data_IF_264451632512
#
_entry.id   IF_264451632512
#
_cell.length_a   1.000
_cell.length_b   1.000
_cell.length_c   1.000
_cell.angle_alpha   90.00
_cell.angle_beta   90.00
_cell.angle_gamma   90.00
#
_symmetry.space_group_name_H-M   'P 1'
#
loop_
_entity.id
_entity.type
_entity.pdbx_description
1 polymer ?
#
# COMPACT_ATOMS: atom_id res chain seq x y z
N UNK A 1 35.13 -34.75 -5.13
CA UNK A 1 36.79 -34.56 -5.28
C UNK A 1 37.82 -35.98 -5.73
N UNK A 2 37.21 -36.90 -5.00
CA UNK A 2 37.94 -38.14 -5.26
C UNK A 2 37.58 -38.99 -7.13
N UNK A 3 36.69 -38.70 -7.22
CA UNK A 3 36.55 -38.65 -8.61
C UNK A 3 37.52 -38.20 -9.92
N UNK A 4 37.73 -37.17 -9.52
CA UNK A 4 38.95 -36.60 -10.58
C UNK A 4 39.92 -36.64 -10.10
N UNK A 5 40.46 -37.53 -9.06
CA UNK A 5 41.98 -37.45 -8.72
C UNK A 5 42.21 -36.15 -8.18
N UNK A 6 41.53 -35.13 -7.50
CA UNK A 6 42.03 -33.64 -7.31
C UNK A 6 41.74 -33.86 -5.86
N UNK A 7 42.33 -32.95 -4.88
CA UNK A 7 42.33 -33.32 -3.65
C UNK A 7 41.86 -32.09 -2.74
N UNK A 8 42.19 -30.61 -3.96
CA UNK A 8 41.96 -29.63 -3.37
C UNK A 8 40.92 -28.76 -4.35
N UNK A 9 39.57 -27.83 -4.29
CA UNK A 9 39.29 -26.86 -5.04
C UNK A 9 38.46 -25.85 -3.94
N UNK A 10 38.17 -24.96 -5.12
CA UNK A 10 37.58 -23.64 -4.66
C UNK A 10 36.32 -23.06 -5.85
N UNK A 11 35.37 -22.75 -5.64
CA UNK A 11 34.37 -22.21 -5.87
C UNK A 11 34.10 -20.91 -5.61
N UNK A 12 34.31 -20.27 -6.81
CA UNK A 12 34.28 -18.41 -6.72
C UNK A 12 33.16 -18.12 -8.16
N UNK A 13 32.24 -16.69 -6.90
CA UNK A 13 31.77 -16.54 -7.47
C UNK A 13 31.69 -15.48 -8.23
N UNK A 14 30.73 -14.56 -8.94
CA UNK A 14 31.81 -13.05 -9.81
C UNK A 14 30.53 -12.51 -10.15
N UNK A 15 30.72 -11.38 -9.44
CA UNK A 15 29.37 -10.13 -9.69
C UNK A 15 29.27 -9.08 -11.01
N UNK A 16 30.50 -9.21 -11.83
CA UNK A 16 30.92 -8.57 -12.80
C UNK A 16 32.05 -7.57 -12.95
N UNK A 17 32.33 -7.52 -11.87
CA UNK A 17 33.70 -6.97 -11.45
C UNK A 17 34.81 -7.97 -11.24
N UNK A 18 34.19 -8.40 -9.76
CA UNK A 18 34.85 -9.00 -8.94
C UNK A 18 34.71 -10.71 -8.51
N UNK A 19 35.48 -11.76 -8.49
CA UNK A 19 35.37 -12.76 -7.93
C UNK A 19 35.54 -13.04 -5.92
N UNK A 20 34.68 -13.53 -6.07
CA UNK A 20 34.20 -13.86 -4.43
C UNK A 20 34.49 -15.18 -3.81
N UNK A 21 35.50 -15.40 -2.93
CA UNK A 21 35.75 -16.98 -2.43
C UNK A 21 34.55 -17.40 -2.00
N UNK A 22 33.16 -18.10 -2.37
CA UNK A 22 32.32 -19.16 -2.35
C UNK A 22 32.46 -20.10 -1.51
N UNK A 23 33.51 -20.86 -1.74
CA UNK A 23 33.17 -22.21 -1.14
C UNK A 23 34.64 -22.84 -1.41
N UNK A 24 35.43 -23.92 -0.63
CA UNK A 24 36.50 -24.67 -0.45
C UNK A 24 36.80 -26.33 0.17
N UNK A 25 37.19 -27.17 -0.71
CA UNK A 25 37.52 -28.22 -0.39
C UNK A 25 38.92 -28.65 -0.15
N UNK A 26 39.46 -29.44 0.80
CA UNK A 26 40.73 -29.66 0.93
C UNK A 26 41.81 -28.70 0.68
N UNK A 27 41.82 -27.53 0.76
CA UNK A 27 42.35 -26.51 0.58
C UNK A 27 43.25 -26.30 2.23
N UNK A 28 44.02 -25.84 2.32
CA UNK A 28 45.11 -25.16 4.04
C UNK A 28 44.39 -24.09 4.14
N UNK A 29 44.03 -24.37 5.45
CA UNK A 29 43.22 -23.44 6.51
C UNK A 29 43.59 -22.14 6.14
N UNK A 30 45.15 -22.03 6.07
CA UNK A 30 45.85 -20.69 5.78
C UNK A 30 45.90 -19.68 4.73
N UNK A 31 45.28 -20.37 4.13
CA UNK A 31 44.97 -20.00 2.58
C UNK A 31 43.25 -19.59 2.02
N UNK A 32 42.55 -20.37 3.22
CA UNK A 32 41.24 -19.84 3.33
C UNK A 32 40.81 -18.38 4.21
N UNK A 33 42.03 -18.35 5.12
CA UNK A 33 41.79 -17.18 5.72
C UNK A 33 42.42 -16.00 5.20
N UNK A 34 43.44 -16.38 4.71
CA UNK A 34 44.27 -15.45 3.30
C UNK A 34 43.19 -15.25 2.30
N UNK A 35 42.17 -15.29 1.72
CA UNK A 35 41.27 -15.33 1.04
C UNK A 35 40.26 -14.54 1.44
N UNK A 36 39.43 -14.47 2.80
CA UNK A 36 39.06 -14.03 3.60
C UNK A 36 39.13 -12.61 3.88
N UNK A 37 40.65 -12.04 3.97
CA UNK A 37 41.10 -11.47 4.70
C UNK A 37 41.31 -10.28 3.61
N UNK A 38 41.89 -10.77 2.22
CA UNK A 38 41.75 -10.43 0.62
C UNK A 38 40.35 -9.61 0.39
N UNK A 39 39.32 -10.67 0.54
CA UNK A 39 38.21 -10.21 0.33
C UNK A 39 37.74 -10.55 -1.24
N UNK A 40 37.10 -9.53 -1.84
CA UNK A 40 36.62 -9.61 -3.05
C UNK A 40 37.87 -9.24 -4.17
N UNK A 41 38.23 -9.81 -5.36
CA UNK A 41 38.99 -9.48 -6.13
C UNK A 41 38.59 -9.14 -7.17
N UNK A 42 39.32 -8.38 -8.13
CA UNK A 42 39.40 -8.14 -9.21
C UNK A 42 39.80 -9.38 -9.99
N UNK A 43 39.80 -9.61 -11.04
CA UNK A 43 40.32 -10.69 -12.31
C UNK A 43 41.55 -10.78 -12.46
N UNK A 44 42.34 -11.31 -12.42
CA UNK A 44 43.86 -10.98 -11.96
C UNK A 44 44.68 -11.09 -13.23
N UNK A 45 45.02 -10.35 -14.38
CA UNK A 45 45.78 -10.98 -15.63
C UNK A 45 46.66 -11.88 -16.08
N UNK A 46 46.34 -12.53 -16.69
CA UNK A 46 47.49 -13.99 -17.63
C UNK A 46 46.87 -15.26 -16.30
N UNK A 47 46.39 -15.04 -15.40
CA UNK A 47 45.96 -16.18 -14.48
C UNK A 47 44.30 -16.73 -15.40
N UNK A 48 44.18 -18.01 -14.34
CA UNK A 48 43.11 -19.04 -14.64
C UNK A 48 41.78 -17.97 -14.42
N UNK A 49 41.31 -17.44 -13.59
CA UNK A 49 40.12 -16.26 -13.30
C UNK A 49 40.40 -15.33 -14.40
N UNK A 50 41.37 -14.43 -14.82
CA UNK A 50 41.50 -14.06 -15.37
C UNK A 50 40.97 -13.84 -17.45
N UNK A 51 41.41 -15.31 -17.86
CA UNK A 51 41.28 -16.37 -18.69
C UNK A 51 39.93 -16.31 -18.71
N UNK A 52 39.00 -16.89 -17.62
CA UNK A 52 37.29 -17.10 -17.18
C UNK A 52 36.67 -15.62 -17.48
N UNK A 53 37.18 -14.72 -16.95
CA UNK A 53 36.22 -13.20 -16.88
C UNK A 53 36.41 -12.45 -18.41
N UNK A 54 37.69 -13.12 -19.36
CA UNK A 54 37.52 -12.67 -20.71
C UNK A 54 36.54 -13.47 -21.94
N UNK A 55 35.91 -15.17 -21.03
CA UNK A 55 34.97 -15.69 -21.78
C UNK A 55 35.56 -16.77 -22.08
N UNK A 56 36.77 -17.16 -21.74
CA UNK A 56 37.12 -18.50 -21.84
C UNK A 56 36.34 -19.81 -20.88
N UNK A 57 35.70 -20.74 -21.72
CA UNK A 57 35.12 -21.85 -20.69
C UNK A 57 35.44 -22.64 -20.44
N UNK A 58 36.92 -23.02 -20.40
CA UNK A 58 37.18 -24.23 -19.50
C UNK A 58 39.01 -23.33 -19.58
N UNK A 59 39.89 -23.28 -18.62
CA UNK A 59 41.33 -23.28 -18.29
C UNK A 59 41.85 -24.39 -17.84
N UNK A 60 42.67 -24.98 -18.44
CA UNK A 60 43.92 -26.29 -18.20
C UNK A 60 45.15 -25.51 -17.99
N UNK A 61 45.65 -25.67 -16.86
CA UNK A 61 47.22 -24.91 -16.57
C UNK A 61 48.06 -26.84 -16.16
N UNK A 62 48.56 -26.68 -16.79
CA UNK A 62 49.52 -27.87 -16.20
C UNK A 62 50.90 -27.75 -15.07
N UNK A 63 51.12 -26.36 -14.87
CA UNK A 63 52.15 -26.38 -13.95
C UNK A 63 51.73 -23.91 -13.69
N UNK A 64 51.07 -23.81 -12.57
CA UNK A 64 50.58 -22.83 -12.11
C UNK A 64 51.99 -21.32 -11.71
N UNK A 65 53.19 -22.46 -11.60
CA UNK A 65 54.38 -21.79 -11.65
C UNK A 65 54.98 -21.37 -12.66
N UNK A 66 54.59 -21.83 -13.75
CA UNK A 66 55.24 -21.57 -15.07
C UNK A 66 54.60 -20.77 -16.18
N UNK A 67 53.42 -20.14 -15.36
CA UNK A 67 53.27 -19.08 -16.26
C UNK A 67 53.33 -17.84 -15.63
N UNK A 68 53.21 -17.04 -16.86
CA UNK A 68 53.87 -15.38 -16.05
C UNK A 68 52.88 -14.55 -15.30
N UNK A 69 52.18 -14.45 -14.99
CA UNK A 69 51.02 -14.31 -13.96
C UNK A 69 51.85 -14.99 -12.21
N UNK A 70 52.57 -15.73 -11.92
CA UNK A 70 53.36 -16.29 -11.65
C UNK A 70 54.33 -15.32 -10.69
N UNK A 71 54.79 -14.89 -11.92
CA UNK A 71 55.87 -13.92 -11.60
C UNK A 71 55.51 -12.97 -11.54
N UNK A 72 54.75 -12.39 -12.23
CA UNK A 72 54.48 -10.66 -12.40
C UNK A 72 53.30 -10.34 -11.47
N UNK A 73 52.34 -11.23 -10.63
CA UNK A 73 50.96 -11.17 -9.70
C UNK A 73 51.82 -10.87 -7.93
N UNK A 74 52.50 -10.65 -7.53
CA UNK A 74 52.78 -10.82 -6.16
C UNK A 74 51.71 -11.80 -5.24
N UNK A 75 50.34 -11.03 -5.66
CA UNK A 75 48.92 -11.41 -4.72
C UNK A 75 48.83 -13.08 -5.36
N UNK A 76 48.77 -13.38 -6.26
CA UNK A 76 48.67 -14.52 -7.19
C UNK A 76 49.66 -15.41 -6.59
N UNK A 77 50.73 -15.16 -6.69
CA UNK A 77 52.07 -15.85 -6.40
C UNK A 77 52.43 -16.33 -4.38
N UNK A 78 51.57 -15.42 -3.88
CA UNK A 78 51.19 -15.74 -2.61
C UNK A 78 49.84 -16.36 -2.26
N UNK A 79 48.85 -16.45 -3.24
CA UNK A 79 47.65 -17.59 -3.06
C UNK A 79 48.43 -18.93 -3.43
N UNK A 80 49.43 -19.19 -4.46
CA UNK A 80 49.81 -20.61 -5.23
C UNK A 80 50.59 -21.11 -3.90
N UNK A 81 51.37 -20.08 -3.05
CA UNK A 81 52.39 -20.61 -2.37
C UNK A 81 51.82 -21.36 -1.01
N UNK A 82 50.56 -20.99 -0.45
CA UNK A 82 49.92 -20.76 0.65
C UNK A 82 49.08 -21.86 0.51
N UNK A 83 48.32 -21.82 -0.40
CA UNK A 83 47.68 -23.36 -0.63
C UNK A 83 48.33 -24.51 -1.78
N UNK A 84 49.37 -24.50 -2.37
CA UNK A 84 50.18 -25.09 -2.77
C UNK A 84 50.15 -25.89 -3.76
N UNK A 85 49.34 -25.14 -4.63
CA UNK A 85 48.71 -25.75 -6.29
C UNK A 85 49.88 -25.63 -7.08
N UNK A 86 49.66 -27.21 -7.87
CA UNK A 86 50.89 -26.72 -9.41
C UNK A 86 50.20 -26.78 -10.50
N UNK A 87 49.31 -28.18 -10.67
CA UNK A 87 48.26 -28.21 -11.70
C UNK A 87 46.93 -27.99 -11.51
N UNK A 88 46.59 -27.06 -12.49
CA UNK A 88 45.00 -26.50 -11.94
C UNK A 88 44.29 -26.40 -13.47
N UNK A 89 42.55 -26.56 -13.00
CA UNK A 89 41.60 -26.53 -14.09
C UNK A 89 40.39 -25.78 -13.57
N UNK A 90 40.22 -24.89 -14.29
CA UNK A 90 39.22 -23.76 -14.08
C UNK A 90 38.31 -24.08 -15.04
N UNK A 91 36.81 -24.25 -14.61
CA UNK A 91 35.36 -24.08 -15.27
C UNK A 91 35.11 -22.98 -15.32
N UNK A 92 34.32 -22.44 -16.42
CA UNK A 92 33.33 -21.10 -16.06
C UNK A 92 32.15 -21.53 -15.37
N UNK A 93 31.48 -21.13 -14.69
CA UNK A 93 29.89 -21.20 -14.57
C UNK A 93 29.59 -20.18 -14.83
N UNK A 94 28.28 -20.59 -16.11
CA UNK A 94 27.55 -19.52 -17.05
C UNK A 94 26.34 -20.01 -16.92
N UNK A 95 25.08 -19.04 -17.27
CA UNK A 95 24.42 -19.02 -17.43
C UNK A 95 24.02 -18.53 -18.47
N UNK A 96 23.67 -18.81 -19.57
CA UNK A 96 23.43 -18.54 -20.74
C UNK A 96 24.65 -17.72 -21.20
N UNK A 97 24.87 -16.25 -21.56
CA UNK A 97 26.18 -15.84 -21.95
C UNK A 97 26.60 -14.90 -20.12
N UNK A 98 26.27 -15.18 -19.20
CA UNK A 98 25.89 -14.18 -18.14
C UNK A 98 27.19 -15.28 -17.42
N UNK A 99 28.51 -15.24 -17.00
CA UNK A 99 29.25 -15.20 -16.14
C UNK A 99 29.11 -15.14 -14.86
N UNK A 100 28.66 -16.78 -13.99
CA UNK A 100 28.40 -16.65 -12.37
C UNK A 100 29.73 -16.62 -12.05
N UNK A 101 30.64 -16.91 -12.19
CA UNK A 101 31.77 -17.67 -11.29
C UNK A 101 32.70 -18.52 -12.28
N UNK A 102 33.50 -19.17 -10.74
CA UNK A 102 34.51 -20.34 -11.70
C UNK A 102 34.77 -21.88 -10.98
N UNK A 103 34.46 -23.09 -10.60
CA UNK A 103 35.00 -23.98 -10.51
C UNK A 103 36.20 -24.03 -10.55
N UNK A 104 37.64 -23.68 -10.13
CA UNK A 104 38.52 -24.32 -9.98
C UNK A 104 39.08 -25.28 -8.56
N UNK A 105 39.96 -26.67 -9.51
CA UNK A 105 40.01 -27.54 -9.04
C UNK A 105 41.75 -27.74 -9.18
N UNK A 106 42.00 -27.96 -8.30
CA UNK A 106 44.18 -28.15 -8.26
C UNK A 106 44.71 -29.57 -7.61
N UNK A 107 45.54 -29.20 -8.14
CA UNK A 107 46.99 -30.54 -7.39
C UNK A 107 47.89 -29.83 -6.87
N UNK A 108 48.86 -30.43 -5.99
CA UNK A 108 49.78 -29.99 -5.10
C UNK A 108 51.11 -30.68 -6.23
N UNK A 109 50.76 -31.33 -6.75
CA UNK A 109 51.81 -32.00 -8.15
C UNK A 109 51.65 -31.89 -9.35
N UNK A 110 52.88 -31.33 -10.23
CA UNK A 110 52.76 -31.34 -11.44
C UNK A 110 52.04 -32.86 -12.17
N UNK A 111 51.13 -33.05 -12.55
CA UNK A 111 50.11 -33.58 -13.01
C UNK A 111 48.71 -33.72 -13.69
N UNK A 112 48.85 -32.86 -15.06
CA UNK A 112 47.70 -32.90 -16.00
C UNK A 112 46.12 -33.71 -15.57
N UNK A 113 45.14 -32.67 -15.54
CA UNK A 113 43.97 -33.89 -15.92
C UNK A 113 43.73 -34.12 -17.36
N UNK A 114 43.14 -35.21 -17.24
CA UNK A 114 42.97 -36.43 -18.60
C UNK A 114 41.64 -35.72 -18.96
N UNK A 115 41.28 -35.48 -20.37
CA UNK A 115 39.95 -35.52 -20.98
C UNK A 115 38.83 -35.53 -20.32
N UNK A 116 38.95 -37.11 -19.62
CA UNK A 116 37.67 -37.47 -19.12
C UNK A 116 37.60 -36.69 -17.62
N UNK A 117 38.45 -36.40 -17.23
CA UNK A 117 38.06 -35.28 -15.61
C UNK A 117 38.19 -34.17 -15.83
N UNK A 118 38.21 -33.37 -17.08
CA UNK A 118 37.89 -32.54 -17.33
C UNK A 118 36.27 -32.43 -17.62
N UNK A 119 35.90 -33.07 -18.49
CA UNK A 119 34.66 -33.11 -18.95
C UNK A 119 33.83 -33.55 -17.63
N UNK A 120 34.34 -34.38 -16.48
CA UNK A 120 33.98 -34.82 -15.01
C UNK A 120 33.43 -33.49 -14.22
N UNK A 121 34.13 -32.63 -14.46
CA UNK A 121 34.31 -31.65 -14.11
C UNK A 121 33.58 -29.90 -14.77
N UNK A 122 33.30 -30.13 -15.86
CA UNK A 122 32.13 -29.47 -16.36
C UNK A 122 30.92 -29.89 -16.19
N UNK A 123 30.43 -31.26 -16.54
CA UNK A 123 28.95 -31.41 -15.26
C UNK A 123 28.84 -31.15 -13.85
N UNK A 124 30.06 -31.26 -13.21
CA UNK A 124 29.86 -30.71 -11.92
C UNK A 124 29.66 -29.24 -12.25
N UNK A 125 30.79 -28.47 -12.75
CA UNK A 125 30.12 -27.15 -13.04
C UNK A 125 28.92 -26.94 -13.53
N UNK A 126 28.33 -27.69 -14.53
CA UNK A 126 26.86 -27.64 -15.19
C UNK A 126 25.73 -27.84 -13.70
N UNK A 127 25.99 -28.82 -12.96
CA UNK A 127 25.42 -28.91 -11.32
C UNK A 127 25.28 -28.26 -10.79
N UNK A 128 26.42 -27.65 -10.48
CA UNK A 128 26.78 -26.41 -9.78
C UNK A 128 26.13 -24.66 -10.65
N UNK A 129 25.88 -24.87 -11.34
CA UNK A 129 25.03 -23.72 -11.78
C UNK A 129 23.34 -23.72 -11.53
N UNK A 130 23.33 -25.02 -11.79
CA UNK A 130 21.96 -25.35 -11.57
C UNK A 130 21.70 -24.89 -10.11
N UNK A 131 22.53 -25.22 -9.16
CA UNK A 131 21.98 -25.55 -7.52
C UNK A 131 22.47 -23.52 -6.90
N UNK A 132 23.16 -23.04 -7.86
CA UNK A 132 23.39 -21.85 -7.57
C UNK A 132 21.79 -20.98 -8.27
N UNK A 133 21.41 -21.26 -9.14
CA UNK A 133 20.14 -20.77 -10.03
C UNK A 133 18.97 -20.94 -9.24
N UNK A 134 18.58 -22.13 -8.47
CA UNK A 134 17.82 -22.98 -7.83
C UNK A 134 17.67 -22.13 -6.26
N UNK A 135 18.66 -22.25 -5.49
CA UNK A 135 18.80 -21.47 -4.40
C UNK A 135 18.71 -19.54 -4.66
N UNK A 136 18.96 -19.00 -6.17
CA UNK A 136 18.58 -17.42 -5.67
C UNK A 136 17.10 -17.65 -6.27
N UNK A 137 16.28 -18.41 -6.93
CA UNK A 137 14.99 -18.05 -7.07
C UNK A 137 14.54 -18.76 -6.21
N UNK A 138 14.69 -19.57 -5.43
CA UNK A 138 14.08 -19.66 -3.71
C UNK A 138 13.78 -18.76 -3.44
N UNK A 139 15.03 -18.03 -2.83
CA UNK A 139 15.58 -16.74 -2.29
C UNK A 139 14.75 -15.66 -2.69
N UNK A 140 14.30 -15.81 -4.05
CA UNK A 140 13.59 -14.48 -4.64
C UNK A 140 12.11 -14.17 -4.47
N UNK A 141 11.43 -16.09 -4.40
CA UNK A 141 10.34 -16.30 -4.21
C UNK A 141 10.13 -16.31 -3.01
N UNK A 142 10.96 -16.55 -1.96
CA UNK A 142 10.49 -16.43 -0.68
C UNK A 142 10.67 -14.95 -0.23
N UNK A 143 11.48 -14.40 -1.17
CA UNK A 143 11.43 -12.53 -0.32
C UNK A 143 9.86 -11.99 -1.03
N UNK A 144 9.11 -12.42 -2.28
CA UNK A 144 8.26 -12.04 -2.71
C UNK A 144 6.91 -12.87 -2.05
N UNK A 145 6.76 -13.57 -1.32
CA UNK A 145 5.69 -14.12 -0.98
C UNK A 145 6.18 -13.25 -0.03
N UNK A 146 6.77 -13.33 1.39
CA UNK A 146 6.72 -12.60 2.21
C UNK A 146 6.12 -11.06 2.40
N UNK A 147 6.56 -10.31 1.06
CA UNK A 147 6.43 -8.80 0.64
C UNK A 147 4.86 -9.14 0.45
N UNK A 148 4.02 -10.08 -0.25
CA UNK A 148 2.75 -10.40 -0.94
C UNK A 148 2.52 -10.32 0.50
N UNK A 149 2.50 -11.55 1.29
CA UNK A 149 1.99 -11.36 2.40
C UNK A 149 1.98 -10.60 3.29
N UNK A 150 3.04 -9.92 3.48
CA UNK A 150 2.49 -8.39 4.24
C UNK A 150 1.61 -7.29 4.12
N UNK A 151 1.79 -7.39 2.55
CA UNK A 151 0.96 -6.41 1.78
C UNK A 151 -0.87 -7.22 2.43
N UNK A 152 -1.12 -8.30 1.69
CA UNK A 152 -2.54 -9.02 2.42
C UNK A 152 -2.65 -8.56 3.86
N UNK A 153 -2.05 -9.22 4.77
CA UNK A 153 -2.05 -8.86 6.27
C UNK A 153 -2.75 -7.31 6.63
N UNK A 154 -1.80 -6.50 5.85
CA UNK A 154 -2.27 -4.65 5.99
C UNK A 154 -3.76 -4.58 5.10
N UNK A 155 -4.04 -5.20 4.08
CA UNK A 155 -5.35 -5.00 3.75
C UNK A 155 -6.24 -5.55 4.49
N UNK A 156 -6.33 -6.37 4.95
CA UNK A 156 -6.83 -6.94 6.06
C UNK A 156 -7.49 -6.57 7.54
N UNK A 157 -6.19 -5.81 8.12
CA UNK A 157 -6.81 -4.61 8.89
C UNK A 157 -7.29 -3.32 8.61
N UNK A 158 -6.99 -3.18 7.29
CA UNK A 158 -8.09 -1.75 6.87
C UNK A 158 -9.39 -2.58 6.62
N UNK A 159 -9.16 -3.23 6.06
CA UNK A 159 -11.20 -4.03 5.94
C UNK A 159 -11.46 -4.14 7.89
N UNK A 160 -10.78 -4.51 8.50
CA UNK A 160 -11.56 -5.13 10.01
C UNK A 160 -11.65 -4.03 10.77
N UNK A 161 -10.96 -2.71 10.38
CA UNK A 161 -11.22 -1.72 11.10
C UNK A 161 -11.77 -0.35 10.39
N UNK A 162 -13.00 -0.44 9.75
CA UNK A 162 -13.50 0.61 8.69
C UNK A 162 -13.65 2.06 9.38
N UNK A 163 -12.90 3.13 9.07
CA UNK A 163 -13.23 4.61 9.29
C UNK A 163 -12.00 4.71 10.76
N UNK A 164 -11.03 3.73 11.47
CA UNK A 164 -10.34 3.43 12.05
C UNK A 164 -8.72 3.70 11.34
N UNK A 165 -8.18 4.33 11.53
CA UNK A 165 -6.94 4.30 11.03
C UNK A 165 -5.67 3.86 11.82
N UNK A 166 -5.91 4.33 13.07
CA UNK A 166 -4.81 4.00 13.93
C UNK A 166 -4.36 2.44 13.56
N UNK A 167 -5.12 1.21 13.89
CA UNK A 167 -4.49 0.20 13.62
C UNK A 167 -4.28 -0.42 12.07
N UNK A 168 -4.60 0.63 11.02
CA UNK A 168 -4.02 0.26 9.88
C UNK A 168 -2.20 0.76 10.04
N UNK A 169 -2.07 1.89 10.46
CA UNK A 169 -0.73 2.71 10.05
C UNK A 169 0.45 1.90 11.25
N UNK A 170 -0.60 1.57 12.45
CA UNK A 170 1.04 0.69 13.23
C UNK A 170 1.22 -0.94 12.78
N UNK A 171 0.28 -1.41 11.75
CA UNK A 171 0.41 -2.66 10.79
C UNK A 171 1.34 -1.94 9.95
N UNK A 172 0.84 -1.15 9.24
CA UNK A 172 2.03 -0.81 8.26
C UNK A 172 3.66 -0.47 8.65
N UNK A 173 3.68 0.03 9.57
CA UNK A 173 4.90 0.51 10.52
C UNK A 173 5.92 -0.90 10.90
N UNK A 174 4.93 -1.60 11.56
CA UNK A 174 5.28 -2.84 11.91
C UNK A 174 5.38 -3.49 10.89
N UNK A 175 5.13 -3.93 9.71
CA UNK A 175 4.94 -4.73 8.69
C UNK A 175 6.87 -3.92 7.75
N UNK A 176 6.78 -2.72 7.86
CA UNK A 176 8.12 -2.48 7.54
C UNK A 176 9.44 -2.20 7.79
N UNK A 177 9.22 -2.28 9.94
CA UNK A 177 10.28 -2.70 10.46
C UNK A 177 10.82 -4.13 10.10
N UNK A 178 9.90 -5.18 10.27
CA UNK A 178 10.01 -6.36 9.85
C UNK A 178 10.99 -6.62 8.58
N UNK A 179 10.40 -5.87 7.30
CA UNK A 179 10.73 -6.25 6.18
C UNK A 179 12.12 -5.26 6.09
N UNK A 180 12.27 -4.44 5.94
CA UNK A 180 12.87 -3.31 5.38
C UNK A 180 13.73 -2.73 6.75
N UNK A 181 14.07 -3.67 8.20
CA UNK A 181 14.94 -3.48 8.54
C UNK A 181 15.27 -2.23 9.65
N UNK A 182 14.08 -1.97 9.44
CA UNK A 182 14.12 -0.36 9.99
C UNK A 182 13.79 -0.23 11.48
N UNK A 183 15.26 0.95 12.16
CA UNK A 183 14.45 0.45 13.70
C UNK A 183 13.58 1.55 13.94
N UNK A 184 14.02 3.19 13.46
CA UNK A 184 12.71 3.73 13.80
C UNK A 184 12.05 4.37 12.68
N UNK A 185 11.00 3.77 13.19
CA UNK A 185 9.46 4.51 11.95
C UNK A 185 8.59 5.71 12.73
N UNK A 186 8.01 6.04 11.62
CA UNK A 186 6.77 7.09 11.88
C UNK A 186 5.99 7.39 10.80
N UNK A 187 4.65 7.75 10.79
CA UNK A 187 3.78 7.64 10.09
C UNK A 187 3.31 9.24 10.30
N UNK A 188 3.26 10.33 9.21
CA UNK A 188 3.14 11.41 9.67
C UNK A 188 2.04 12.01 8.60
N UNK A 189 0.96 12.80 8.59
CA UNK A 189 0.05 13.20 8.40
C UNK A 189 0.12 15.14 8.32
N UNK A 190 -0.08 15.47 7.07
CA UNK A 190 0.49 16.64 6.61
C UNK A 190 -1.03 17.88 6.83
N UNK A 191 -0.94 18.49 7.12
CA UNK A 191 -2.49 19.46 7.30
C UNK A 191 -2.54 20.51 6.27
N UNK A 192 -1.35 20.82 5.50
CA UNK A 192 -0.93 21.74 4.28
C UNK A 192 0.30 22.74 4.75
N UNK A 193 0.43 22.69 6.28
CA UNK A 193 1.28 23.27 6.71
C UNK A 193 2.51 22.58 7.79
N UNK A 194 2.06 21.31 8.42
CA UNK A 194 2.79 21.05 9.56
C UNK A 194 2.43 19.03 9.46
N UNK A 195 3.54 18.85 9.75
CA UNK A 195 3.49 17.14 9.50
C UNK A 195 3.14 17.16 11.12
N UNK A 196 2.13 15.72 11.73
CA UNK A 196 2.61 15.08 12.99
C UNK A 196 2.00 13.85 12.59
N UNK A 197 3.19 13.05 13.32
CA UNK A 197 2.60 11.68 13.65
C UNK A 197 1.74 11.20 14.28
N UNK A 198 1.01 10.18 13.43
CA UNK A 198 -0.27 9.82 13.73
C UNK A 198 0.03 8.10 14.90
N UNK A 199 1.35 7.75 13.82
CA UNK A 199 1.94 6.64 14.55
C UNK A 199 3.44 6.76 14.34
N UNK A 200 4.05 5.80 15.50
CA UNK A 200 5.63 5.90 16.15
C UNK A 200 6.14 4.76 16.23
N UNK A 201 6.89 3.84 15.85
CA UNK A 201 7.82 2.98 16.18
C UNK A 201 8.99 3.03 16.37
N UNK A 202 9.30 2.70 17.56
CA UNK A 202 11.08 2.08 17.79
C UNK A 202 11.95 3.68 18.41
N UNK A 203 10.74 4.73 18.23
CA UNK A 203 11.60 6.17 18.59
C UNK A 203 11.41 6.23 20.35
N UNK A 204 12.38 6.87 20.62
CA UNK A 204 12.21 7.13 22.20
C UNK A 204 11.44 8.30 22.32
N UNK A 205 10.43 8.26 23.63
CA UNK A 205 9.09 8.74 24.36
C UNK A 205 9.69 10.10 23.77
N UNK A 206 10.97 11.06 23.86
CA UNK A 206 10.92 12.82 23.48
C UNK A 206 10.66 13.16 22.19
N UNK A 207 10.97 12.22 21.09
CA UNK A 207 11.32 12.67 20.17
C UNK A 207 9.54 11.66 19.59
N UNK A 208 9.00 10.77 19.99
CA UNK A 208 7.76 10.04 19.99
C UNK A 208 6.81 11.86 19.81
N UNK A 209 7.08 12.01 21.06
CA UNK A 209 6.22 13.18 21.81
C UNK A 209 6.11 14.54 20.37
N UNK A 210 7.62 14.49 20.44
CA UNK A 210 7.77 15.88 19.61
C UNK A 210 7.21 15.86 17.98
N UNK A 211 7.41 14.25 17.44
CA UNK A 211 6.79 14.13 16.16
C UNK A 211 5.28 14.21 16.42
N UNK A 212 4.19 13.71 17.32
CA UNK A 212 3.07 14.21 17.42
C UNK A 212 2.37 15.60 17.83
N UNK A 213 3.12 16.11 18.38
CA UNK A 213 3.04 17.67 18.83
C UNK A 213 3.45 18.68 17.45
N UNK A 214 3.78 17.90 16.04
CA UNK A 214 3.97 18.07 14.79
C UNK A 214 5.23 19.39 15.02
N UNK A 215 5.93 19.70 13.24
CA UNK A 215 6.49 20.84 12.99
C UNK A 215 6.34 21.02 11.64
N UNK A 216 6.39 22.76 11.19
CA UNK A 216 6.35 22.94 10.00
C UNK A 216 7.15 22.42 8.82
N UNK A 217 6.57 21.79 7.60
CA UNK A 217 7.46 21.05 7.41
C UNK A 217 8.10 22.27 6.19
N UNK A 218 7.88 23.25 6.23
CA UNK A 218 9.08 24.26 5.14
C UNK A 218 10.16 24.70 5.93
N UNK A 219 10.26 24.38 7.20
CA UNK A 219 11.00 24.53 7.86
C UNK A 219 12.30 23.70 7.97
N UNK A 220 12.04 22.29 7.82
CA UNK A 220 12.40 21.31 7.91
C UNK A 220 13.12 20.85 6.63
N UNK A 221 14.44 21.04 6.57
CA UNK A 221 14.89 20.26 5.60
C UNK A 221 15.40 19.09 4.89
N UNK A 222 14.83 18.28 5.70
CA UNK A 222 14.78 16.50 4.84
C UNK A 222 12.92 16.59 4.23
N UNK A 223 11.41 17.29 4.64
CA UNK A 223 10.66 16.94 4.37
C UNK A 223 10.45 18.34 3.64
N UNK A 224 10.80 19.25 3.15
CA UNK A 224 10.79 19.98 2.09
C UNK A 224 11.29 19.86 0.58
N UNK A 225 11.99 19.05 0.36
CA UNK A 225 11.98 18.30 -1.12
C UNK A 225 10.44 17.41 -1.36
N UNK A 226 9.88 16.94 -0.42
CA UNK A 226 8.42 16.24 -0.66
C UNK A 226 7.74 17.13 -0.99
N UNK A 227 7.45 18.66 -0.37
CA UNK A 227 6.76 19.66 -1.07
C UNK A 227 6.60 20.22 -2.37
N UNK A 228 8.38 19.76 -2.58
CA UNK A 228 8.88 19.93 -4.02
C UNK A 228 8.19 19.00 -5.68
N UNK A 229 7.66 18.17 -4.60
CA UNK A 229 7.33 16.93 -5.12
C UNK A 229 8.56 15.63 -5.73
N UNK A 230 9.09 15.63 -4.77
CA UNK A 230 10.30 14.52 -4.87
C UNK A 230 9.45 13.09 -4.92
N UNK A 231 9.95 12.35 -4.97
CA UNK A 231 9.61 10.88 -5.57
C UNK A 231 9.59 10.03 -3.70
N UNK A 232 11.28 10.40 -3.54
CA UNK A 232 11.11 9.96 -2.21
C UNK A 232 12.59 10.85 -1.56
N UNK A 233 12.48 11.38 0.05
CA UNK A 233 13.95 11.53 0.00
C UNK A 233 15.04 10.81 1.05
N UNK A 234 16.23 10.43 0.58
CA UNK A 234 17.16 9.42 1.30
C UNK A 234 18.22 10.32 1.16
N UNK A 235 18.74 9.90 2.99
CA UNK A 235 20.18 10.41 3.25
C UNK A 235 20.85 9.85 4.04
N UNK A 236 21.84 9.15 3.22
CA UNK A 236 22.34 8.09 3.81
C UNK A 236 23.18 8.01 4.95
N UNK A 237 23.71 9.31 5.67
CA UNK A 237 24.06 9.86 6.74
C UNK A 237 23.56 10.97 6.97
N UNK A 238 23.18 11.09 7.95
CA UNK A 238 22.42 12.14 8.66
C UNK A 238 23.44 13.12 9.67
N UNK A 239 24.98 12.40 9.73
CA UNK A 239 26.18 13.30 9.97
C UNK A 239 26.67 14.04 8.95
N UNK A 240 25.96 14.00 7.86
CA UNK A 240 26.78 14.27 7.02
C UNK A 240 25.99 16.06 6.22
N UNK A 241 24.98 16.26 6.95
CA UNK A 241 23.82 17.21 7.42
C UNK A 241 24.31 18.21 8.26
N UNK A 242 24.04 19.51 7.70
CA UNK A 242 23.77 20.67 8.70
C UNK A 242 23.02 20.50 9.45
N UNK A 243 23.60 20.18 11.02
CA UNK A 243 22.40 20.03 11.96
C UNK A 243 21.50 21.09 12.73
N UNK A 244 22.13 22.48 12.04
CA UNK A 244 21.10 22.92 12.03
C UNK A 244 19.60 23.59 11.93
N UNK A 245 19.59 22.85 10.65
CA UNK A 245 18.35 22.33 9.77
C UNK A 245 17.65 21.03 9.95
N UNK A 246 18.37 20.60 10.88
CA UNK A 246 17.47 19.17 11.28
C UNK A 246 16.81 19.08 12.63
N UNK A 247 15.71 18.38 12.94
CA UNK A 247 15.31 18.69 13.97
C UNK A 247 15.88 18.25 15.22
N UNK A 248 16.59 18.99 15.93
CA UNK A 248 17.94 18.74 17.21
C UNK A 248 17.45 17.02 18.35
N UNK A 249 16.11 16.79 18.17
CA UNK A 249 15.86 15.53 18.22
C UNK A 249 16.38 14.22 17.43
N UNK A 250 16.35 14.31 16.37
CA UNK A 250 17.28 13.13 15.84
C UNK A 250 18.64 13.24 16.63
N UNK A 251 19.21 14.04 16.91
CA UNK A 251 20.59 13.40 17.74
C UNK A 251 20.02 13.14 19.12
N UNK A 252 19.10 13.15 20.02
CA UNK A 252 19.08 12.07 20.65
C UNK A 252 19.01 10.09 20.22
N UNK A 253 18.27 9.94 19.04
CA UNK A 253 18.67 8.65 18.48
C UNK A 253 19.35 8.10 18.02
N UNK A 254 20.77 9.19 17.46
CA UNK A 254 21.59 7.88 16.64
C UNK A 254 20.98 7.61 15.73
N UNK A 255 19.88 8.06 14.66
CA UNK A 255 19.57 7.53 13.49
C UNK A 255 20.67 7.97 12.48
N UNK A 256 21.30 7.14 11.77
CA UNK A 256 22.15 7.27 10.83
C UNK A 256 21.87 7.61 9.56
N UNK A 257 20.92 6.88 8.56
CA UNK A 257 20.27 6.59 7.85
C UNK A 257 18.94 6.87 7.76
N UNK A 258 18.00 7.68 6.89
CA UNK A 258 16.95 8.11 6.98
C UNK A 258 16.08 7.90 5.50
N UNK A 259 15.42 7.38 5.49
CA UNK A 259 14.42 7.57 4.21
C UNK A 259 13.02 8.05 4.38
N UNK A 260 12.49 9.25 3.82
CA UNK A 260 11.34 9.58 3.67
C UNK A 260 10.21 9.18 2.50
N UNK A 261 9.62 8.53 2.73
CA UNK A 261 8.34 8.06 1.00
C UNK A 261 7.22 9.13 1.51
N UNK A 262 6.68 10.17 0.40
CA UNK A 262 5.27 10.32 0.81
C UNK A 262 4.49 9.60 0.52
N UNK A 263 3.08 10.05 1.36
CA UNK A 263 1.57 9.89 0.96
C UNK A 263 0.95 10.68 0.36
N UNK A 264 0.85 9.99 -1.25
CA UNK A 264 0.64 10.97 -2.39
C UNK A 264 -1.05 10.01 -2.53
N UNK A 265 -1.94 11.28 -2.86
CA UNK A 265 -3.48 10.88 -4.18
C UNK A 265 -3.06 12.08 -5.37
N UNK A 266 -2.46 11.77 -5.97
CA UNK A 266 -2.04 12.50 -7.15
C UNK A 266 -1.02 13.57 -6.94
N UNK A 267 -1.27 14.60 -7.16
CA UNK A 267 -0.22 15.44 -6.64
C UNK A 267 -0.59 16.17 -5.33
N UNK A 268 -1.47 15.75 -4.50
CA UNK A 268 -1.54 16.24 -3.58
C UNK A 268 -0.57 15.37 -2.48
N UNK A 269 0.12 15.90 -1.79
CA UNK A 269 0.73 15.80 -0.41
C UNK A 269 -0.06 15.41 1.03
N UNK A 270 -0.08 14.34 1.39
CA UNK A 270 -1.78 13.72 2.14
C UNK A 270 -0.44 13.43 3.99
N UNK A 271 0.60 13.31 3.58
CA UNK A 271 1.57 12.80 4.46
C UNK A 271 3.04 12.11 4.43
N UNK A 272 3.60 11.46 5.45
CA UNK A 272 5.33 10.80 5.21
C UNK A 272 5.02 9.45 5.71
N UNK A 273 5.58 8.87 4.93
CA UNK A 273 6.53 7.74 6.37
C UNK A 273 7.99 7.83 6.45
N UNK A 274 8.46 8.16 7.52
CA UNK A 274 9.93 8.08 8.03
C UNK A 274 10.49 6.82 8.23
N UNK A 275 11.40 6.32 7.71
CA UNK A 275 12.45 5.14 8.20
C UNK A 275 13.60 5.44 8.40
N UNK A 276 14.08 5.01 9.67
CA UNK A 276 15.05 5.31 10.16
C UNK A 276 16.27 3.72 10.35
N UNK A 277 17.54 4.04 10.42
CA UNK A 277 18.82 2.68 10.39
C UNK A 277 19.50 3.65 11.74
N UNK A 278 20.01 2.95 12.22
CA UNK A 278 21.21 2.99 13.46
C UNK A 278 22.79 3.19 13.10
N UNK A 279 22.67 2.80 11.69
CA UNK A 279 23.65 2.36 10.76
C UNK A 279 23.84 3.12 9.54
N UNK A 280 24.87 3.36 8.87
CA UNK A 280 25.00 3.92 7.60
C UNK A 280 24.68 2.61 6.66
N UNK A 281 23.49 2.49 6.29
CA UNK A 281 22.93 1.60 5.50
C UNK A 281 22.23 2.04 4.89
N UNK A 282 22.22 2.85 3.42
CA UNK A 282 21.36 2.90 2.68
C UNK A 282 20.02 1.98 2.05
N UNK A 283 19.48 2.77 1.86
CA UNK A 283 17.76 1.49 1.64
C UNK A 283 18.10 1.09 0.08
N UNK A 284 17.64 0.01 -0.50
CA UNK A 284 18.20 -0.15 -1.65
C UNK A 284 16.49 0.17 -2.25
N UNK A 285 16.69 0.57 -3.76
CA UNK A 285 15.99 0.15 -4.56
C UNK A 285 14.74 -0.66 -4.28
N UNK A 286 14.43 -1.80 -3.97
CA UNK A 286 13.93 -2.80 -3.35
C UNK A 286 12.97 -2.72 -2.12
N UNK A 287 13.60 -2.07 -1.42
CA UNK A 287 13.26 -1.65 0.29
C UNK A 287 12.45 0.00 -0.08
N UNK A 288 12.89 0.75 -0.61
CA UNK A 288 12.16 1.97 -1.22
C UNK A 288 10.71 1.63 -1.50
N UNK A 289 10.76 0.62 -2.65
CA UNK A 289 9.56 0.24 -3.39
C UNK A 289 8.81 -0.43 -2.55
N UNK A 290 9.42 -0.96 -1.51
CA UNK A 290 8.63 -1.88 -0.62
C UNK A 290 7.57 -0.49 0.23
N UNK A 291 8.43 0.36 0.53
CA UNK A 291 7.81 1.26 0.96
C UNK A 291 6.70 2.24 0.56
N UNK A 292 6.94 2.28 -0.55
CA UNK A 292 6.53 3.32 -1.32
C UNK A 292 4.90 2.47 -1.53
N UNK A 293 5.15 1.08 -1.52
CA UNK A 293 3.66 0.06 -1.63
C UNK A 293 3.37 0.48 -0.05
N UNK A 294 3.55 0.41 0.97
CA UNK A 294 3.08 0.64 2.51
C UNK A 294 2.45 2.04 2.40
N UNK A 295 3.10 3.31 2.02
CA UNK A 295 2.60 4.54 1.73
C UNK A 295 0.95 4.31 0.90
N UNK A 296 1.46 3.41 -0.22
CA UNK A 296 -0.21 3.73 -1.69
C UNK A 296 -0.98 2.89 -0.66
N UNK A 297 -0.71 2.03 0.33
CA UNK A 297 -1.70 1.12 0.92
C UNK A 297 -2.65 2.43 2.07
N UNK A 298 -1.56 2.98 2.97
CA UNK A 298 -1.68 4.13 3.73
C UNK A 298 -2.60 4.98 2.96
N UNK A 299 -2.28 5.57 1.97
CA UNK A 299 -3.42 6.43 1.24
C UNK A 299 -4.53 5.86 0.39
N UNK A 300 -4.63 4.64 0.80
CA UNK A 300 -6.09 3.50 0.04
C UNK A 300 -6.66 3.43 1.37
N UNK A 301 -6.00 3.74 2.31
CA UNK A 301 -6.92 3.37 3.89
C UNK A 301 -7.41 4.69 4.34
N UNK A 302 -7.08 5.99 4.12
CA UNK A 302 -7.31 6.77 4.58
C UNK A 302 -8.62 7.59 3.75
N UNK A 303 -8.19 6.98 2.59
CA UNK A 303 -9.35 7.39 1.15
C UNK A 303 -10.82 6.87 2.04
N UNK A 304 -10.59 5.34 1.91
CA UNK A 304 -11.80 4.67 2.45
C UNK A 304 -12.17 5.33 3.51
N UNK A 305 -11.60 5.52 4.98
CA UNK A 305 -12.25 6.17 5.91
C UNK A 305 -12.77 7.66 5.61
N UNK A 306 -12.01 8.53 4.90
CA UNK A 306 -12.94 9.71 4.47
C UNK A 306 -14.30 9.36 3.84
N UNK A 307 -14.19 7.97 2.77
CA UNK A 307 -15.33 8.21 1.87
C UNK A 307 -16.49 7.45 3.00
N UNK A 308 -16.69 6.79 3.66
CA UNK A 308 -17.03 5.85 4.82
C UNK A 308 -17.84 6.93 5.90
N UNK A 309 -17.01 7.92 5.94
CA UNK A 309 -17.72 9.35 6.89
C UNK A 309 -18.19 10.11 5.94
N UNK A 310 -18.35 10.12 4.93
CA UNK A 310 -18.96 10.54 4.17
C UNK A 310 -20.56 10.22 3.80
N UNK A 311 -20.00 8.85 3.93
CA UNK A 311 -21.60 8.01 3.40
C UNK A 311 -22.36 7.97 4.70
N UNK A 312 -21.66 7.67 5.60
CA UNK A 312 -22.55 7.72 7.51
C UNK A 312 -23.56 9.45 7.81
N UNK A 313 -22.28 10.11 7.02
CA UNK A 313 -23.12 11.64 7.34
C UNK A 313 -24.16 11.94 5.85
N UNK A 314 -24.01 11.61 4.80
CA UNK A 314 -24.92 11.20 4.20
C UNK A 314 -26.25 10.54 4.31
N UNK A 315 -26.30 9.44 5.06
CA UNK A 315 -27.00 7.62 4.99
C UNK A 315 -27.69 8.73 6.78
N UNK A 316 -27.51 9.83 7.42
CA UNK A 316 -27.74 10.11 8.88
C UNK A 316 -28.30 11.45 8.17
N UNK A 317 -28.10 12.69 7.25
CA UNK A 317 -29.22 13.45 6.58
C UNK A 317 -30.51 12.81 5.72
N UNK A 318 -30.37 12.09 4.87
CA UNK A 318 -31.28 10.95 4.32
C UNK A 318 -32.23 10.48 5.78
N UNK A 319 -31.99 9.72 6.45
CA UNK A 319 -32.73 9.73 7.86
C UNK A 319 -33.74 10.53 8.27
N UNK A 320 -32.77 11.59 8.64
CA UNK A 320 -33.72 12.93 8.88
C UNK A 320 -35.02 13.45 8.22
N UNK A 321 -34.24 13.27 6.61
CA UNK A 321 -35.45 14.26 5.90
C UNK A 321 -36.51 13.12 5.79
N UNK A 322 -36.45 11.43 6.10
CA UNK A 322 -37.32 10.69 5.92
C UNK A 322 -37.87 10.96 6.95
N UNK A 323 -37.35 10.76 8.39
CA UNK A 323 -38.27 11.28 9.35
C UNK A 323 -38.93 12.78 9.05
N UNK A 324 -38.74 13.71 8.41
CA UNK A 324 -39.58 15.10 7.95
C UNK A 324 -40.69 14.56 7.19
N UNK A 325 -40.42 14.19 5.98
CA UNK A 325 -41.14 13.80 5.08
C UNK A 325 -42.31 12.86 5.52
N UNK A 326 -42.11 11.99 6.34
CA UNK A 326 -43.09 10.90 7.24
C UNK A 326 -43.83 11.73 8.03
N UNK A 327 -43.56 12.18 8.89
CA UNK A 327 -44.24 13.47 9.79
C UNK A 327 -45.14 14.43 8.90
N UNK A 328 -44.45 14.76 7.82
CA UNK A 328 -45.73 15.97 6.73
C UNK A 328 -46.58 14.97 6.06
N UNK A 329 -46.39 13.98 5.32
CA UNK A 329 -47.27 12.81 4.81
C UNK A 329 -48.47 12.59 6.00
N UNK A 330 -48.13 12.46 7.32
CA UNK A 330 -48.84 12.23 8.63
C UNK A 330 -49.83 12.85 8.81
N UNK A 331 -49.49 14.21 8.61
CA UNK A 331 -50.04 15.56 8.94
C UNK A 331 -50.93 15.95 7.53
N UNK A 332 -50.51 15.62 6.85
CA UNK A 332 -51.38 15.78 5.26
C UNK A 332 -52.55 14.71 5.35
N UNK A 333 -52.06 13.83 6.14
CA UNK A 333 -53.21 12.24 6.24
C UNK A 333 -54.34 12.88 6.92
N UNK A 334 -54.13 13.36 8.04
CA UNK A 334 -55.05 13.69 9.12
C UNK A 334 -55.75 14.93 8.67
N UNK A 335 -55.30 16.05 8.02
CA UNK A 335 -55.80 17.46 7.11
C UNK A 335 -56.89 16.62 6.00
N UNK A 336 -56.75 15.91 5.04
CA UNK A 336 -57.47 15.14 4.59
C UNK A 336 -58.57 14.41 4.74
N UNK A 337 -58.15 13.53 5.78
CA UNK A 337 -59.01 12.92 6.74
C UNK A 337 -60.21 13.95 7.59
N UNK A 338 -60.26 15.37 7.92
CA UNK A 338 -60.88 16.17 8.73
C UNK A 338 -61.19 16.87 7.06
N UNK A 339 -61.06 17.17 6.20
CA UNK A 339 -61.62 17.01 5.05
C UNK A 339 -62.77 16.19 4.40
N UNK A 340 -62.52 15.14 4.54
CA UNK A 340 -63.44 13.91 3.74
C UNK A 340 -63.92 13.65 4.86
N UNK A 341 -63.92 14.25 5.96
CA UNK A 341 -65.45 14.54 7.18
C UNK A 341 -66.39 15.01 6.99
N UNK A 342 -65.74 16.41 7.10
CA UNK A 342 -66.60 17.22 6.83
C UNK A 342 -67.40 17.59 5.34
N UNK A 343 -66.79 16.88 4.41
CA UNK A 343 -67.44 16.97 2.97
C UNK A 343 -68.73 15.75 3.04
N UNK A 344 -68.76 14.75 4.23
CA UNK A 344 -69.53 13.57 4.23
C UNK A 344 -71.03 14.16 4.81
N UNK A 345 -70.70 15.10 5.64
CA UNK A 345 -71.89 15.26 6.64
C UNK A 345 -72.30 16.90 6.19
N UNK A 346 -71.67 17.66 5.59
CA UNK A 346 -72.48 19.18 5.01
C UNK A 346 -72.57 18.61 3.15
N UNK A 347 -73.60 19.62 2.96
CA UNK A 347 -73.64 19.85 1.39
C UNK A 347 -72.40 20.38 0.74
N UNK A 348 -72.12 19.71 0.01
CA UNK A 348 -70.97 19.65 -1.20
C UNK A 348 -70.78 21.30 -1.23
N UNK A 349 -71.16 22.34 -1.41
CA UNK A 349 -70.83 23.75 -2.02
C UNK A 349 -70.70 24.36 -0.21
N UNK A 350 -70.84 23.90 0.66
CA UNK A 350 -70.77 24.61 2.35
C UNK A 350 -69.42 23.99 2.55
N UNK A 351 -69.26 22.19 2.09
CA UNK A 351 -67.55 21.91 2.41
C UNK A 351 -66.61 22.84 1.69
N UNK A 352 -67.02 23.11 0.17
CA UNK A 352 -66.14 23.93 -0.36
C UNK A 352 -65.48 25.17 -0.10
N UNK A 353 -67.05 25.89 0.50
CA UNK A 353 -66.54 27.17 1.36
C UNK A 353 -65.90 27.20 2.23
N UNK A 354 -65.83 26.09 3.47
CA UNK A 354 -65.39 26.44 4.24
C UNK A 354 -63.52 26.05 4.41
N UNK A 355 -63.71 24.76 3.23
CA UNK A 355 -62.26 25.09 2.94
C UNK A 355 -61.38 25.86 2.09
N UNK A 356 -62.21 26.34 1.33
CA UNK A 356 -61.31 27.69 0.90
C UNK A 356 -61.62 28.99 1.52
N UNK A 357 -61.96 29.28 2.52
CA UNK A 357 -62.24 30.54 3.48
C UNK A 357 -61.14 29.98 4.87
N UNK A 358 -61.04 29.15 4.97
CA UNK A 358 -60.49 28.98 6.58
C UNK A 358 -61.53 28.82 7.90
N UNK A 359 -62.43 29.63 7.28
CA UNK A 359 -63.58 29.43 8.67
C UNK A 359 -64.48 29.07 8.97
N UNK A 360 -64.10 28.39 10.22
CA UNK A 360 -64.74 27.32 11.01
C UNK A 360 -65.73 28.13 11.65
N UNK A 361 -65.72 29.68 11.87
CA UNK A 361 -66.82 30.64 12.93
C UNK A 361 -68.07 30.47 11.76
N UNK A 362 -68.36 30.16 10.36
CA UNK A 362 -69.45 30.14 9.05
C UNK A 362 -70.40 29.17 10.29
N UNK A 363 -70.20 27.75 10.66
CA UNK A 363 -70.60 26.75 11.40
C UNK A 363 -71.10 27.04 12.68
N UNK A 364 -70.64 28.32 13.61
CA UNK A 364 -71.32 29.07 14.56
C UNK A 364 -72.64 29.57 14.44
N UNK A 365 -74.11 28.69 15.42
CA UNK A 365 -75.34 29.11 15.23
C UNK A 365 -75.57 30.47 15.72
N UNK A 366 -76.14 30.86 14.87
CA UNK A 366 -76.62 32.39 14.68
C UNK A 366 -77.97 32.39 14.82
N UNK A 367 -78.89 33.48 15.66
CA UNK A 367 -80.37 33.16 15.14
C UNK A 367 -80.75 34.58 13.81
N UNK A 368 -81.43 34.02 12.87
CA UNK A 368 -81.52 34.41 11.88
C UNK A 368 -83.00 34.52 11.75
N UNK A 369 -83.64 36.23 11.47
CA UNK A 369 -85.48 35.42 11.20
C UNK A 369 -85.05 35.24 10.00
N UNK A 370 -86.13 34.06 10.14
CA UNK A 370 -86.88 33.46 8.80
C UNK A 370 -88.19 33.44 8.42
N UNK A 371 -88.93 33.79 7.37
CA UNK A 371 -89.94 33.57 6.68
C UNK A 371 -90.27 32.00 5.82
N UNK A 372 -90.96 31.54 6.62
CA UNK A 372 -91.32 29.93 6.49
C UNK A 372 -92.66 30.33 5.99
N UNK A 373 -92.45 30.17 4.08
CA UNK A 373 -93.77 30.00 3.71
C UNK A 373 -94.05 28.31 3.58
N UNK A 374 -95.34 28.34 3.94
CA UNK A 374 -96.16 27.44 3.70
C UNK A 374 -97.07 27.62 2.62
N UNK A 375 -97.02 26.41 1.42
CA UNK A 375 -97.57 26.76 0.65
C UNK A 375 -98.30 25.12 0.15
N UNK A 376 -99.65 25.31 0.23
CA UNK A 376 -101.05 23.84 0.00
C UNK A 376 -101.13 23.75 -1.30
N UNK A 377 -100.84 23.28 -2.14
CA UNK A 377 -101.14 22.89 -3.11
C UNK A 377 -102.92 22.04 -3.30
N UNK A 378 -103.85 22.80 -2.81
CA UNK A 378 -105.29 22.15 -3.21
C UNK A 378 -105.28 21.33 -4.31
N UNK A 379 -105.74 19.97 -4.37
CA UNK A 379 -105.47 19.31 -5.54
C UNK A 379 -104.52 18.73 -5.84
N UNK A 380 -103.54 18.58 -5.18
CA UNK A 380 -101.83 18.13 -5.65
C UNK A 380 -102.23 15.94 -5.74
N UNK A 381 -103.16 15.72 -4.78
CA UNK A 381 -103.57 14.58 -4.73
C UNK A 381 -103.85 13.77 -6.17
N UNK A 382 -104.72 14.79 -6.23
CA UNK A 382 -105.77 14.06 -7.69
C UNK A 382 -104.74 14.53 -9.13
N UNK A 383 -103.76 15.91 -9.06
CA UNK A 383 -102.73 15.84 -10.12
C UNK A 383 -101.81 14.37 -10.00
N UNK A 384 -101.33 14.25 -8.94
CA UNK A 384 -100.68 13.03 -8.91
C UNK A 384 -100.88 11.76 -9.49
N UNK A 385 -102.43 11.64 -9.07
CA UNK A 385 -103.31 10.01 -9.28
C UNK A 385 -103.14 10.33 -11.35
N UNK A 386 -103.48 11.01 -12.06
CA UNK A 386 -103.54 11.53 -13.09
C UNK A 386 -102.44 11.52 -14.14
N UNK A 387 -101.09 11.98 -13.21
CA UNK A 387 -100.08 12.32 -14.32
C UNK A 387 -98.72 11.42 -13.57
N UNK A 388 -99.00 10.30 -14.32
CA UNK A 388 -97.50 9.15 -13.96
C UNK A 388 -95.98 10.04 -14.11
N UNK A 389 -95.02 10.00 -13.22
CA UNK A 389 -94.26 10.44 -12.99
C UNK A 389 -93.22 11.31 -14.13
N UNK A 390 -93.35 11.70 -15.36
CA UNK A 390 -92.80 12.93 -16.24
C UNK A 390 -92.77 13.95 -15.25
N UNK A 391 -93.63 14.23 -14.66
CA UNK A 391 -93.83 15.72 -14.18
C UNK A 391 -93.17 16.27 -13.08
N UNK A 392 -92.75 15.08 -12.20
CA UNK A 392 -91.82 15.84 -11.32
C UNK A 392 -90.51 15.59 -11.40
N UNK A 393 -90.08 15.30 -12.77
CA UNK A 393 -88.64 15.82 -13.29
C UNK A 393 -88.32 17.09 -13.22
N UNK A 394 -89.67 17.99 -13.94
CA UNK A 394 -89.47 19.33 -14.25
C UNK A 394 -89.64 20.45 -13.54
N UNK A 395 -89.78 19.79 -11.61
CA UNK A 395 -90.31 20.78 -10.86
C UNK A 395 -89.03 20.98 -10.08
N UNK A 396 -87.90 19.44 -10.57
CA UNK A 396 -86.66 20.21 -10.01
C UNK A 396 -85.95 20.53 -10.54
N UNK A 397 -86.42 21.76 -11.47
CA UNK A 397 -85.36 22.16 -12.50
C UNK A 397 -85.86 24.05 -12.08
N UNK A 398 -86.68 24.12 -11.31
CA UNK A 398 -87.20 25.30 -10.99
C UNK A 398 -86.76 25.95 -9.32
N UNK A 399 -86.52 25.25 -9.05
CA UNK A 399 -85.85 25.78 -7.08
C UNK A 399 -84.57 26.75 -7.74
N UNK A 400 -84.83 27.41 -8.02
CA UNK A 400 -82.92 28.21 -8.41
C UNK A 400 -83.07 28.93 -7.16
N UNK A 401 -82.21 28.13 -5.85
CA UNK A 401 -81.64 28.72 -4.57
C UNK A 401 -81.06 30.42 -4.82
N UNK A 402 -81.71 31.21 -5.29
CA UNK A 402 -81.54 33.24 -5.23
C UNK A 402 -80.90 32.87 -3.89
N UNK A 403 -79.48 33.18 -3.65
CA UNK A 403 -78.32 33.33 -2.76
C UNK A 403 -78.76 33.95 -1.50
N UNK A 404 -78.22 34.23 -0.58
CA UNK A 404 -78.05 34.87 0.27
C UNK A 404 -76.41 33.92 0.69
#
# INVERSE_FOLDING_TARGET
>A
MPLCGASNGALFTYDGECFHLGATHGSDPRFVEWARQVGPFPPPEGTGLGRISRGERLVHIADVREIDAFRTSPEFRRSIEIGGGRTSTLVALHQDEVLLGALCVYRQEVRPFTEKQIALLQNFAAQAVIAMENARLLTETREALEQQTATAEVLQVINASPGDLAPVFDAILEKAHGLCGIVTGSLQLFDGEYFRAVAVRGAPEPLAQRLREGYRASDNAITRPLLDGARFVQIPDLDDIDHARVIASIEAIRTRTLLCVPLRKGDALLGTIAAGRLEVQPYSDKEIALIENFAAQAVIAMENARLLGELSQRTDEVAELNRGLEARVAEQVEELGRVGRLKRFLAPQLAELIVSQGDENILESHRREIVVVFCDLRGYTAFTEIRLICSLLSFRRHVSYSGL
#
